data_IF_238437868656
#
_entry.id   IF_238437868656
#
_cell.length_a   1.000
_cell.length_b   1.000
_cell.length_c   1.000
_cell.angle_alpha   90.00
_cell.angle_beta   90.00
_cell.angle_gamma   90.00
#
_symmetry.space_group_name_H-M   'P 1'
#
loop_
_entity.id
_entity.type
_entity.pdbx_description
1 polymer ?
#
# COMPACT_ATOMS: atom_id res chain seq x y z
N UNK A 1 -1.82 -10.18 -2.49
CA UNK A 1 -0.95 -9.57 -1.51
C UNK A 1 -0.24 -8.36 -3.14
N UNK A 2 -0.21 -6.80 -2.94
CA UNK A 2 0.18 -6.13 -3.64
C UNK A 2 1.64 -6.47 -3.96
N UNK A 3 2.50 -6.01 -5.24
CA UNK A 3 4.09 -5.89 -5.13
C UNK A 3 4.13 -4.79 -4.29
N UNK A 4 3.94 -4.01 -4.17
CA UNK A 4 4.41 -3.28 -3.90
C UNK A 4 4.42 -2.78 -2.37
N UNK A 5 3.27 -3.51 -1.86
CA UNK A 5 3.52 -4.08 -0.13
C UNK A 5 4.73 -4.94 0.02
N UNK A 6 4.94 -5.71 -1.06
CA UNK A 6 5.72 -6.92 -0.43
C UNK A 6 7.15 -6.24 -0.59
N UNK A 7 7.65 -5.44 -1.54
CA UNK A 7 8.86 -4.41 -1.98
C UNK A 7 8.96 -3.68 -0.73
N UNK A 8 7.67 -2.74 -0.26
CA UNK A 8 7.91 -1.88 1.05
C UNK A 8 8.18 -2.27 2.37
N UNK A 9 8.23 -3.93 2.50
CA UNK A 9 8.13 -5.05 3.73
C UNK A 9 9.45 -5.59 3.52
N UNK A 10 10.03 -5.84 2.37
CA UNK A 10 11.71 -5.81 2.04
C UNK A 10 12.56 -5.29 2.73
N UNK A 11 12.38 -3.96 1.92
CA UNK A 11 12.76 -2.37 2.18
C UNK A 11 12.94 -2.51 3.27
N UNK A 12 12.17 -2.37 4.50
CA UNK A 12 12.08 -2.19 5.87
C UNK A 12 12.82 -3.44 6.42
N UNK A 13 12.41 -5.01 6.02
CA UNK A 13 12.72 -5.75 7.05
C UNK A 13 14.29 -6.05 6.67
N UNK A 14 14.74 -5.68 5.61
CA UNK A 14 16.24 -5.12 5.08
C UNK A 14 16.71 -4.07 5.73
N UNK A 15 16.19 -2.97 6.47
CA UNK A 15 16.81 -2.01 7.33
C UNK A 15 16.91 -2.58 8.36
N UNK A 16 16.05 -3.30 8.99
CA UNK A 16 15.89 -3.75 10.36
C UNK A 16 17.13 -4.80 10.24
N UNK A 17 17.22 -5.61 9.53
CA UNK A 17 18.18 -6.79 9.66
C UNK A 17 19.31 -6.00 9.08
N UNK A 18 19.46 -5.20 8.68
CA UNK A 18 21.31 -4.50 8.50
C UNK A 18 21.28 -4.11 10.17
N UNK A 19 20.30 -3.48 11.09
CA UNK A 19 20.63 -3.11 12.27
C UNK A 19 20.67 -3.64 12.84
N UNK A 20 20.17 -4.92 13.08
CA UNK A 20 20.44 -6.15 14.18
C UNK A 20 22.17 -6.44 13.15
N UNK A 21 22.51 -6.95 12.00
CA UNK A 21 23.80 -7.49 11.61
C UNK A 21 24.85 -6.37 12.72
N UNK A 22 24.94 -4.53 12.55
CA UNK A 22 25.62 -3.73 12.81
C UNK A 22 25.46 -4.22 14.78
N UNK A 23 24.50 -4.50 14.98
CA UNK A 23 24.13 -4.43 16.94
C UNK A 23 25.19 -5.69 16.88
N UNK A 24 25.00 -6.97 16.49
CA UNK A 24 25.80 -8.14 16.63
C UNK A 24 27.40 -8.31 16.28
N UNK A 25 27.68 -6.92 14.98
CA UNK A 25 28.73 -7.12 15.62
C UNK A 25 29.98 -5.99 16.75
N UNK A 26 28.94 -5.69 17.37
CA UNK A 26 29.03 -4.63 18.07
C UNK A 26 29.25 -5.45 19.48
N UNK A 27 28.35 -6.65 19.65
CA UNK A 27 28.12 -7.56 20.49
C UNK A 27 29.25 -8.50 20.40
N UNK A 28 29.49 -9.20 19.55
CA UNK A 28 30.29 -10.53 18.99
C UNK A 28 32.11 -9.69 18.41
N UNK A 29 32.95 -10.28 18.26
CA UNK A 29 34.13 -9.95 17.67
C UNK A 29 34.12 -10.55 16.90
N UNK A 30 33.43 -10.40 15.61
CA UNK A 30 33.20 -10.68 14.28
C UNK A 30 34.31 -10.54 13.47
N UNK A 31 35.03 -11.00 12.61
CA UNK A 31 35.89 -10.90 11.67
C UNK A 31 35.53 -9.73 11.06
N UNK A 32 35.86 -8.60 10.31
CA UNK A 32 35.45 -7.72 9.70
C UNK A 32 35.36 -8.10 8.01
N UNK A 33 36.30 -9.19 7.65
CA UNK A 33 36.13 -9.77 6.43
C UNK A 33 34.94 -10.35 5.59
N UNK A 34 34.27 -11.15 6.98
CA UNK A 34 32.69 -11.15 6.65
C UNK A 34 31.77 -10.48 7.09
N UNK A 35 31.68 -9.57 8.27
CA UNK A 35 30.72 -8.59 8.14
C UNK A 35 30.54 -7.91 7.05
N UNK A 36 31.89 -6.98 6.34
CA UNK A 36 31.23 -6.25 5.18
C UNK A 36 31.14 -6.23 4.22
N UNK A 37 31.52 -7.89 3.12
CA UNK A 37 30.50 -7.97 2.23
C UNK A 37 29.22 -8.62 2.24
N UNK A 38 28.94 -9.17 3.46
CA UNK A 38 27.68 -9.12 3.82
C UNK A 38 26.81 -8.02 4.27
N UNK A 39 27.34 -7.11 4.71
CA UNK A 39 26.33 -5.76 4.85
C UNK A 39 27.00 -4.82 3.46
N UNK A 40 27.65 -5.19 2.77
CA UNK A 40 27.26 -4.18 1.36
C UNK A 40 27.02 -5.21 0.36
N UNK A 41 26.37 -6.23 0.66
CA UNK A 41 25.09 -7.29 -0.10
C UNK A 41 23.63 -7.16 0.47
N UNK A 42 23.75 -6.77 1.48
CA UNK A 42 22.49 -6.41 2.24
C UNK A 42 21.66 -4.21 1.87
N UNK A 43 23.21 -4.19 1.46
CA UNK A 43 22.84 -2.26 1.21
C UNK A 43 22.08 -2.46 -0.26
N UNK A 44 23.05 -3.09 -0.83
CA UNK A 44 22.65 -3.55 -2.51
C UNK A 44 20.98 -3.93 -2.89
N UNK A 45 20.82 -4.52 -1.34
CA UNK A 45 19.65 -5.48 -1.70
C UNK A 45 18.28 -4.24 -0.99
N UNK A 46 18.82 -3.66 -0.40
CA UNK A 46 17.88 -2.73 0.12
C UNK A 46 17.65 -1.61 -0.87
N UNK A 47 18.48 -1.27 -1.14
CA UNK A 47 18.71 -0.13 -2.59
C UNK A 47 17.83 -1.01 -3.60
N UNK A 48 17.97 -1.97 -4.47
CA UNK A 48 16.96 -2.82 -4.94
C UNK A 48 15.71 -2.76 -4.70
N UNK A 49 15.45 -3.18 -3.33
CA UNK A 49 13.99 -3.11 -2.67
C UNK A 49 13.10 -2.04 -2.94
N UNK A 50 14.14 -0.95 -2.72
CA UNK A 50 13.65 0.27 -2.62
C UNK A 50 12.92 1.14 -4.11
N UNK A 51 14.37 1.15 -5.05
CA UNK A 51 13.73 1.14 -6.46
C UNK A 51 12.59 0.87 -6.76
N UNK A 52 12.57 -0.65 -6.49
CA UNK A 52 10.67 -1.37 -6.87
C UNK A 52 10.00 -0.77 -6.50
N UNK A 53 10.04 -0.15 -5.00
CA UNK A 53 9.62 0.44 -3.89
C UNK A 53 8.44 1.49 -4.75
N UNK A 54 9.58 2.02 -5.09
CA UNK A 54 9.45 3.60 -6.13
C UNK A 54 8.46 3.33 -7.40
N UNK A 55 9.31 2.60 -8.10
CA UNK A 55 8.74 2.02 -9.59
C UNK A 55 6.92 1.36 -9.04
N UNK A 56 7.02 0.64 -8.48
CA UNK A 56 5.29 -0.05 -8.44
C UNK A 56 4.72 1.40 -7.57
N UNK A 57 4.76 1.70 -6.73
CA UNK A 57 4.67 2.60 -6.10
C UNK A 57 3.34 4.08 -6.91
N UNK A 58 4.12 4.25 -7.62
CA UNK A 58 3.26 5.03 -8.75
C UNK A 58 1.99 4.04 -10.05
N UNK A 59 2.19 3.02 -10.10
CA UNK A 59 1.98 1.60 -10.58
C UNK A 59 0.33 1.54 -9.62
N UNK A 60 0.95 1.38 -8.25
CA UNK A 60 0.19 1.05 -7.08
C UNK A 60 -0.91 2.47 -7.10
N UNK A 61 -0.46 3.62 -6.89
CA UNK A 61 -1.38 4.90 -6.47
C UNK A 61 -2.00 5.21 -7.27
N UNK A 62 -2.15 4.59 -8.52
CA UNK A 62 -2.50 4.47 -10.47
C UNK A 62 -4.21 3.40 -10.10
N UNK A 63 -3.41 2.29 -9.46
CA UNK A 63 -4.38 1.09 -9.24
C UNK A 63 -5.58 1.20 -8.08
N UNK A 64 -5.03 1.74 -7.33
CA UNK A 64 -5.78 2.24 -5.85
C UNK A 64 -6.52 3.64 -5.63
N UNK A 65 -6.08 4.54 -6.90
CA UNK A 65 -7.03 5.73 -7.15
C UNK A 65 -7.82 5.39 -8.23
N UNK A 66 -8.13 4.49 -8.68
CA UNK A 66 -8.85 4.25 -9.67
C UNK A 66 -10.19 3.67 -8.97
N UNK A 67 -9.53 2.32 -8.21
CA UNK A 67 -10.62 1.48 -7.45
C UNK A 67 -11.56 2.18 -5.91
N UNK A 68 -10.47 3.33 -5.44
CA UNK A 68 -11.32 3.94 -4.14
C UNK A 68 -11.95 5.47 -4.37
N UNK A 69 -11.40 5.99 -5.41
CA UNK A 69 -12.14 7.54 -5.64
C UNK A 69 -13.21 7.47 -6.78
N UNK A 70 -13.25 6.61 -7.80
CA UNK A 70 -14.17 6.64 -8.38
C UNK A 70 -15.40 5.96 -8.37
N UNK A 71 -15.02 4.90 -7.57
CA UNK A 71 -16.29 3.71 -6.93
C UNK A 71 -16.91 4.21 -5.88
N UNK A 72 -16.25 5.02 -4.90
CA UNK A 72 -16.97 6.29 -4.03
C UNK A 72 -17.79 6.97 -4.18
N UNK A 73 -17.27 7.62 -5.29
CA UNK A 73 -18.31 8.83 -5.80
C UNK A 73 -19.23 8.11 -6.95
N UNK A 74 -19.29 7.47 -7.81
CA UNK A 74 -20.43 6.23 -8.23
C UNK A 74 -21.26 5.78 -7.01
N UNK A 75 -20.90 4.96 -6.07
CA UNK A 75 -21.33 4.57 -5.05
C UNK A 75 -22.36 5.68 -4.64
N UNK A 76 -22.16 6.86 -4.07
CA UNK A 76 -22.55 7.93 -3.90
C UNK A 76 -23.94 8.44 -4.43
N UNK A 77 -23.55 8.45 -5.74
CA UNK A 77 -24.60 9.06 -7.10
C UNK A 77 -25.47 7.90 -7.12
N UNK A 78 -25.30 6.56 -7.04
CA UNK A 78 -26.18 5.60 -7.22
C UNK A 78 -27.48 5.72 -5.86
N UNK A 79 -26.72 5.96 -4.60
CA UNK A 79 -27.51 6.34 -3.42
C UNK A 79 -28.77 7.96 -3.82
N UNK A 80 -27.93 8.82 -4.42
CA UNK A 80 -28.85 9.21 -4.18
C UNK A 80 -29.76 9.40 -5.56
N UNK A 81 -29.64 8.76 -6.37
CA UNK A 81 -30.56 8.47 -7.40
C UNK A 81 -31.75 7.82 -6.76
N UNK A 82 -31.52 6.87 -6.48
CA UNK A 82 -32.17 5.56 -5.29
C UNK A 82 -33.09 6.29 -4.52
N UNK A 83 -32.49 7.26 -3.50
CA UNK A 83 -33.22 8.54 -2.77
C UNK A 83 -34.26 9.32 -3.39
N UNK A 84 -34.14 9.26 -4.71
CA UNK A 84 -34.97 10.31 -5.36
C UNK A 84 -36.08 9.60 -6.02
N UNK A 85 -35.94 8.43 -6.27
CA UNK A 85 -36.70 7.39 -7.28
C UNK A 85 -37.89 6.89 -6.23
N UNK A 86 -36.95 6.88 -4.85
CA UNK A 86 -38.22 6.35 -3.61
C UNK A 86 -39.00 7.10 -3.11
N UNK A 87 -38.41 8.74 -3.04
CA UNK A 87 -39.14 10.32 -2.81
C UNK A 87 -40.44 10.23 -4.22
N UNK A 88 -39.63 9.91 -5.55
CA UNK A 88 -41.36 9.96 -6.52
C UNK A 88 -42.47 9.35 -6.48
N UNK A 89 -41.59 8.21 -6.14
CA UNK A 89 -43.16 6.86 -5.41
C UNK A 89 -43.53 6.94 -4.72
N UNK A 90 -43.37 7.53 -3.38
CA UNK A 90 -43.68 7.92 -1.89
C UNK A 90 -45.14 9.40 -2.35
N UNK A 91 -44.09 10.21 -3.39
CA UNK A 91 -45.38 11.16 -3.73
C UNK A 91 -46.49 10.82 -4.80
N UNK A 92 -46.39 10.03 -5.82
CA UNK A 92 -47.32 9.33 -6.31
C UNK A 92 -48.10 8.63 -5.40
N UNK A 93 -47.55 7.79 -4.52
CA UNK A 93 -49.00 6.96 -4.28
C UNK A 93 -49.39 7.96 -2.87
N UNK A 94 -49.14 8.72 -2.49
CA UNK A 94 -50.00 9.93 -1.38
C UNK A 94 -50.87 10.50 -2.61
N UNK A 95 -50.89 10.41 -3.51
CA UNK A 95 -51.35 11.27 -4.82
C UNK A 95 -52.77 10.33 -4.98
N UNK A 96 -52.46 9.26 -4.98
CA UNK A 96 -53.24 8.05 -5.47
C UNK A 96 -53.95 7.78 -3.95
N UNK A 97 -53.60 8.06 -2.78
CA UNK A 97 -54.84 8.09 -1.71
C UNK A 97 -55.50 9.46 -1.28
N UNK A 98 -55.36 9.97 -2.31
CA UNK A 98 -56.30 11.41 -2.37
C UNK A 98 -57.03 11.61 -3.82
#
# INVERSE_FOLDING_TARGET
MSRYRLYKHHAWAGTTLLSILLALRILLPIPYLIVLPLGLILIIYILISLSFTYKYKNEFDRIKGGASGEDFKLEKERLKLEKKRIKAELKKEKKKEF
#
